data_IF_955387203890
#
_entry.id   IF_955387203890
#
_cell.length_a   1.000
_cell.length_b   1.000
_cell.length_c   1.000
_cell.angle_alpha   90.00
_cell.angle_beta   90.00
_cell.angle_gamma   90.00
#
_symmetry.space_group_name_H-M   'P 1'
#
loop_
_entity.id
_entity.type
_entity.pdbx_description
1 polymer ?
#
# COMPACT_ATOMS: atom_id res chain seq x y z
N UNK A 1 12.68 -12.71 11.68
CA UNK A 1 11.43 -13.19 13.21
C UNK A 1 12.47 -12.56 14.07
N UNK A 2 12.45 -11.23 14.76
CA UNK A 2 13.24 -10.31 15.29
C UNK A 2 14.05 -10.96 16.64
N UNK A 3 15.08 -10.85 17.40
CA UNK A 3 15.53 -11.00 18.33
C UNK A 3 15.82 -9.77 18.95
N UNK A 4 15.84 -9.58 20.40
CA UNK A 4 16.13 -7.80 20.49
C UNK A 4 17.46 -8.18 22.13
N UNK A 5 19.00 -7.49 21.32
CA UNK A 5 19.65 -7.80 22.22
C UNK A 5 20.91 -6.53 22.25
N UNK A 6 21.02 -6.64 24.09
CA UNK A 6 21.66 -5.08 24.29
C UNK A 6 23.28 -5.08 24.08
N UNK A 7 23.22 -4.37 23.97
CA UNK A 7 25.10 -4.36 23.56
C UNK A 7 25.72 -2.94 22.96
N UNK A 8 26.78 -2.46 23.50
CA UNK A 8 27.53 -1.75 22.54
C UNK A 8 28.74 -2.24 21.25
N UNK A 9 28.53 -1.56 20.40
CA UNK A 9 29.85 -1.88 19.19
C UNK A 9 30.76 -0.68 18.57
N UNK A 10 32.12 -1.14 18.70
CA UNK A 10 32.70 -0.67 18.23
C UNK A 10 32.82 0.07 16.34
N UNK A 11 33.17 1.09 16.19
CA UNK A 11 32.96 1.81 14.69
C UNK A 11 34.43 0.87 13.37
N UNK A 12 33.87 0.75 12.35
CA UNK A 12 35.04 -0.06 11.39
C UNK A 12 34.34 0.82 9.94
N UNK A 13 35.36 1.28 9.26
CA UNK A 13 35.38 1.55 7.91
C UNK A 13 34.50 1.09 6.96
N UNK A 14 34.68 2.04 5.78
CA UNK A 14 33.53 1.83 4.89
C UNK A 14 35.05 1.49 3.33
N UNK A 15 34.69 0.20 2.55
CA UNK A 15 35.07 -0.04 1.39
C UNK A 15 33.79 -0.19 0.14
N UNK A 16 34.05 0.37 -0.83
CA UNK A 16 32.66 0.36 -1.99
C UNK A 16 32.96 -0.95 -2.84
N UNK A 17 31.97 -1.32 -3.75
CA UNK A 17 31.96 -2.08 -4.48
C UNK A 17 30.73 -1.59 -5.15
N UNK A 18 30.58 -1.14 -6.24
CA UNK A 18 29.83 -1.03 -7.77
C UNK A 18 29.83 -2.23 -8.35
N UNK A 19 28.61 -2.74 -8.62
CA UNK A 19 28.32 -3.95 -9.72
C UNK A 19 27.08 -3.55 -10.85
N UNK A 20 26.91 -3.31 -11.94
CA UNK A 20 26.58 -3.69 -13.01
C UNK A 20 24.97 -3.72 -12.69
N UNK A 21 24.34 -2.34 -13.78
CA UNK A 21 22.73 -3.06 -14.44
C UNK A 21 23.01 -3.80 -15.79
N UNK A 22 21.88 -4.84 -15.27
CA UNK A 22 22.10 -5.52 -16.83
C UNK A 22 20.30 -5.26 -17.01
N UNK A 23 19.39 -4.73 -18.54
CA UNK A 23 18.68 -5.02 -18.91
C UNK A 23 18.55 -6.00 -19.80
N UNK A 24 17.08 -6.89 -19.46
CA UNK A 24 16.30 -7.59 -20.77
C UNK A 24 15.20 -7.57 -20.68
N UNK A 25 14.68 -7.26 -21.70
CA UNK A 25 13.74 -7.17 -22.72
C UNK A 25 12.86 -8.28 -22.79
N UNK A 26 11.79 -8.58 -23.21
CA UNK A 26 11.11 -9.72 -23.36
C UNK A 26 9.16 -9.30 -24.04
N UNK A 27 9.59 -8.99 -24.81
CA UNK A 27 8.30 -8.85 -25.76
C UNK A 27 7.20 -10.20 -25.71
N UNK A 28 6.06 -10.25 -25.29
CA UNK A 28 5.05 -11.46 -25.94
C UNK A 28 4.21 -10.83 -26.36
N UNK A 29 3.73 -10.87 -27.45
CA UNK A 29 2.84 -10.65 -28.26
C UNK A 29 1.77 -11.72 -28.11
N UNK A 30 0.17 -11.22 -28.08
CA UNK A 30 -0.80 -12.36 -28.20
C UNK A 30 -2.03 -12.06 -28.32
N UNK A 31 -2.09 -11.92 -30.03
CA UNK A 31 -3.75 -11.29 -30.51
C UNK A 31 -4.87 -12.35 -29.79
N UNK A 32 -5.71 -11.41 -29.17
CA UNK A 32 -7.55 -11.91 -29.03
C UNK A 32 -8.29 -10.56 -29.30
N UNK A 33 -9.16 -11.13 -30.28
CA UNK A 33 -10.07 -10.12 -31.19
C UNK A 33 -11.25 -9.66 -29.59
N UNK A 34 -11.87 -8.23 -29.18
CA UNK A 34 -12.71 -7.72 -28.90
C UNK A 34 -12.46 -6.05 -29.16
N UNK A 35 -13.22 -5.96 -29.81
CA UNK A 35 -12.65 -4.38 -29.87
C UNK A 35 -13.77 -3.18 -28.88
N UNK A 36 -12.52 -3.43 -27.84
CA UNK A 36 -11.92 -2.29 -27.03
C UNK A 36 -12.17 -1.00 -27.80
N UNK A 37 -12.29 -0.04 -27.90
CA UNK A 37 -12.38 1.53 -28.06
C UNK A 37 -11.13 1.36 -27.63
N UNK A 38 -9.98 1.96 -27.99
CA UNK A 38 -8.42 1.87 -27.58
C UNK A 38 -8.59 2.99 -26.35
N UNK A 39 -8.57 2.89 -24.96
CA UNK A 39 -8.28 4.09 -24.28
C UNK A 39 -6.94 4.69 -24.54
N UNK A 40 -6.33 6.14 -24.74
CA UNK A 40 -5.49 6.53 -24.97
C UNK A 40 -4.70 6.62 -23.41
N UNK A 41 -3.83 5.53 -22.91
CA UNK A 41 -2.75 5.96 -21.99
C UNK A 41 -1.92 6.81 -21.78
N UNK A 42 -2.09 8.06 -21.30
CA UNK A 42 -1.07 9.21 -21.23
C UNK A 42 -0.58 9.26 -20.07
N UNK A 43 1.37 9.22 -20.51
CA UNK A 43 2.17 8.98 -19.62
C UNK A 43 2.42 10.11 -18.40
N UNK A 44 2.55 10.31 -17.31
CA UNK A 44 2.11 11.55 -16.46
C UNK A 44 3.12 12.99 -16.95
N UNK A 45 3.95 12.84 -17.48
CA UNK A 45 5.12 14.34 -18.14
C UNK A 45 5.01 14.51 -16.60
N UNK A 46 5.09 16.14 -16.94
CA UNK A 46 5.52 17.08 -15.69
C UNK A 46 4.20 17.02 -14.53
N UNK A 47 3.29 16.25 -14.78
CA UNK A 47 2.37 16.39 -13.58
C UNK A 47 2.67 15.86 -12.38
N UNK A 48 2.45 16.81 -10.88
CA UNK A 48 3.18 16.34 -9.56
C UNK A 48 1.67 16.48 -8.98
N UNK A 49 1.63 15.62 -8.11
CA UNK A 49 0.25 15.36 -6.67
C UNK A 49 0.83 16.56 -5.79
N UNK A 50 -0.17 17.13 -5.85
CA UNK A 50 -0.04 18.40 -5.19
C UNK A 50 -0.85 18.18 -3.63
N UNK A 51 -2.18 17.62 -3.94
CA UNK A 51 -2.66 17.19 -2.87
C UNK A 51 -3.26 16.04 -2.56
N UNK A 52 -3.40 15.18 -1.62
CA UNK A 52 -4.13 13.99 -1.41
C UNK A 52 -5.39 13.80 -1.24
N UNK A 53 -6.19 12.99 -1.73
CA UNK A 53 -7.81 12.89 -2.03
C UNK A 53 -8.21 12.77 -0.87
N UNK A 54 -7.24 12.94 0.45
CA UNK A 54 -8.10 13.26 1.70
C UNK A 54 -7.76 14.85 2.25
N UNK A 55 -6.75 15.38 1.79
CA UNK A 55 -6.33 16.71 2.51
C UNK A 55 -7.50 18.14 1.55
N UNK A 56 -8.37 17.66 1.01
CA UNK A 56 -9.12 19.09 0.60
C UNK A 56 -10.04 19.64 1.53
N UNK A 57 -9.94 21.22 1.84
CA UNK A 57 -11.10 21.57 3.06
C UNK A 57 -11.28 22.77 1.94
N UNK A 58 -12.33 23.24 2.55
CA UNK A 58 -13.21 24.88 2.41
C UNK A 58 -11.50 25.34 2.35
N UNK A 59 -10.57 25.75 2.69
CA UNK A 59 -9.16 26.50 2.92
C UNK A 59 -8.57 26.50 1.46
N UNK A 60 -8.93 25.76 0.64
CA UNK A 60 -8.28 25.33 -0.90
C UNK A 60 -9.10 25.76 -1.65
N UNK A 61 -10.23 26.25 -1.16
CA UNK A 61 -11.26 26.37 -2.42
C UNK A 61 -10.76 27.90 -3.51
N UNK A 62 -10.81 27.85 -4.78
CA UNK A 62 -10.41 28.62 -5.91
C UNK A 62 -8.67 28.44 -5.66
N UNK A 63 -8.06 27.36 -5.33
CA UNK A 63 -6.64 26.59 -5.43
C UNK A 63 -7.03 26.05 -6.49
N UNK A 64 -6.19 25.74 -7.55
CA UNK A 64 -5.32 24.47 -8.41
C UNK A 64 -4.98 23.69 -7.36
N UNK A 65 -5.58 22.31 -7.87
CA UNK A 65 -5.21 20.80 -7.14
C UNK A 65 -5.00 19.69 -8.19
N UNK A 66 -3.69 19.37 -8.19
CA UNK A 66 -4.06 18.18 -9.21
C UNK A 66 -4.16 16.82 -8.20
N UNK A 67 -4.96 15.79 -7.77
CA UNK A 67 -5.10 15.46 -7.82
C UNK A 67 -4.75 13.61 -8.77
N UNK A 68 -4.80 12.45 -7.77
CA UNK A 68 -3.76 11.33 -8.26
C UNK A 68 -4.43 9.69 -7.55
N UNK A 69 -5.39 8.92 -8.68
CA UNK A 69 -6.03 7.98 -7.69
C UNK A 69 -6.67 7.28 -8.05
N UNK A 70 -7.30 5.99 -7.51
CA UNK A 70 -8.38 5.50 -8.17
C UNK A 70 -9.78 5.74 -8.58
N UNK A 71 -10.26 5.84 -9.58
CA UNK A 71 -12.38 6.12 -9.78
C UNK A 71 -12.59 4.82 -8.79
N UNK A 72 -13.04 5.56 -7.58
CA UNK A 72 -14.05 4.46 -6.70
C UNK A 72 -15.48 4.14 -7.28
N UNK A 73 -16.45 5.89 -7.66
CA UNK A 73 -17.45 5.16 -7.85
C UNK A 73 -17.72 6.88 -9.11
N UNK A 74 -18.65 6.58 -10.39
CA UNK A 74 -18.72 7.10 -11.28
C UNK A 74 -20.56 7.16 -10.90
N UNK A 75 -21.06 8.90 -11.20
CA UNK A 75 -22.48 9.05 -11.34
C UNK A 75 -22.35 9.68 -12.60
N UNK A 76 -23.28 9.88 -13.37
CA UNK A 76 -23.86 10.28 -14.34
C UNK A 76 -25.14 11.46 -13.82
N UNK A 77 -25.18 12.34 -13.93
CA UNK A 77 -26.77 12.89 -14.06
C UNK A 77 -26.67 14.46 -14.86
N UNK A 78 -27.64 13.82 -15.91
CA UNK A 78 -28.04 14.87 -16.87
C UNK A 78 -26.89 15.72 -17.63
N UNK A 79 -25.84 14.73 -18.02
CA UNK A 79 -24.55 15.96 -18.60
C UNK A 79 -23.43 15.95 -17.84
N UNK A 80 -23.55 16.12 -16.47
CA UNK A 80 -22.54 16.36 -15.36
C UNK A 80 -21.99 14.93 -14.93
N UNK A 81 -21.08 14.28 -14.74
CA UNK A 81 -20.29 13.45 -14.40
C UNK A 81 -19.68 14.03 -13.21
N UNK A 82 -19.75 12.60 -12.17
CA UNK A 82 -19.23 13.25 -10.57
C UNK A 82 -18.75 11.99 -10.68
N UNK A 83 -17.22 12.09 -10.40
CA UNK A 83 -16.23 10.59 -10.54
C UNK A 83 -15.40 11.04 -8.59
N UNK A 84 -15.67 9.88 -7.64
CA UNK A 84 -15.89 9.44 -6.24
C UNK A 84 -13.75 9.06 -6.43
N UNK A 85 -12.69 9.85 -6.65
CA UNK A 85 -11.51 9.57 -6.38
C UNK A 85 -10.70 9.48 -5.46
N UNK A 86 -10.29 8.40 -5.51
CA UNK A 86 -9.89 7.38 -4.04
C UNK A 86 -8.30 7.17 -4.12
N UNK A 87 -7.51 7.83 -2.69
CA UNK A 87 -6.63 7.43 -2.68
C UNK A 87 -6.11 6.40 -1.47
N UNK A 88 -5.13 6.48 -0.87
CA UNK A 88 -4.53 5.92 0.35
C UNK A 88 -5.24 6.56 1.53
N UNK A 89 -5.48 8.20 1.66
CA UNK A 89 -5.78 8.81 2.58
C UNK A 89 -7.43 8.89 2.62
N UNK A 90 -8.03 9.69 1.04
CA UNK A 90 -9.44 9.57 1.87
C UNK A 90 -10.42 9.41 0.16
N UNK A 91 -11.19 10.10 -0.11
CA UNK A 91 -12.04 10.32 -0.90
C UNK A 91 -12.38 11.32 -1.33
N UNK A 92 -12.16 11.95 -2.51
CA UNK A 92 -12.51 13.35 -3.18
C UNK A 92 -13.59 13.06 -4.15
N UNK A 93 -14.94 13.99 -4.26
CA UNK A 93 -15.36 14.13 -5.37
C UNK A 93 -15.10 15.04 -6.45
N UNK A 94 -14.90 14.44 -7.72
CA UNK A 94 -14.53 14.84 -8.78
C UNK A 94 -15.38 15.44 -9.84
N UNK A 95 -16.02 16.59 -10.00
CA UNK A 95 -16.67 17.08 -11.09
C UNK A 95 -16.69 17.36 -12.63
N UNK A 96 -17.02 17.03 -13.77
CA UNK A 96 -16.70 16.87 -14.95
C UNK A 96 -18.11 18.00 -15.48
N UNK A 97 -17.98 19.22 -15.81
CA UNK A 97 -19.55 19.43 -15.93
C UNK A 97 -19.17 20.39 -17.44
N UNK A 98 -19.71 20.27 -18.65
CA UNK A 98 -20.11 20.58 -19.99
C UNK A 98 -19.52 22.24 -20.18
N UNK A 99 -19.71 22.92 -19.24
CA UNK A 99 -19.60 24.58 -19.84
C UNK A 99 -18.34 24.65 -18.87
N UNK A 100 -17.43 24.09 -18.33
CA UNK A 100 -16.30 24.37 -17.34
C UNK A 100 -15.53 23.47 -17.93
N UNK A 101 -15.64 21.87 -18.03
CA UNK A 101 -14.54 20.72 -18.16
C UNK A 101 -14.47 20.84 -19.62
N UNK A 102 -15.56 21.12 -21.04
CA UNK A 102 -15.85 20.78 -22.30
C UNK A 102 -16.30 19.96 -22.36
N UNK A 103 -17.32 19.38 -23.62
CA UNK A 103 -18.00 18.03 -24.36
C UNK A 103 -17.17 17.16 -24.15
N UNK A 104 -15.99 17.77 -24.71
CA UNK A 104 -15.03 16.48 -25.21
C UNK A 104 -13.77 15.64 -23.63
N UNK A 105 -14.21 16.30 -22.66
CA UNK A 105 -13.23 16.39 -21.77
C UNK A 105 -14.08 15.24 -20.53
N UNK A 106 -15.35 15.53 -20.79
CA UNK A 106 -16.45 14.82 -20.29
C UNK A 106 -16.70 13.63 -20.83
N UNK A 107 -16.91 13.35 -22.12
CA UNK A 107 -16.66 12.07 -22.88
C UNK A 107 -15.90 11.25 -22.82
N UNK A 108 -14.67 12.03 -22.68
CA UNK A 108 -13.59 10.88 -21.92
C UNK A 108 -13.48 10.84 -20.84
N UNK A 109 -14.03 11.33 -20.05
CA UNK A 109 -14.54 11.17 -18.26
C UNK A 109 -14.98 10.02 -18.14
N UNK A 110 -16.19 10.36 -19.08
CA UNK A 110 -17.46 9.19 -19.22
C UNK A 110 -16.75 7.28 -19.86
N UNK A 111 -15.51 7.36 -20.66
CA UNK A 111 -14.89 6.41 -20.81
C UNK A 111 -13.94 5.52 -20.02
N UNK A 112 -13.81 6.05 -18.72
CA UNK A 112 -13.39 5.91 -17.60
C UNK A 112 -14.12 4.72 -17.29
N UNK A 113 -13.35 3.43 -16.35
CA UNK A 113 -13.89 2.12 -15.40
C UNK A 113 -13.85 2.31 -14.23
N UNK A 114 -14.29 1.33 -13.51
CA UNK A 114 -13.88 1.22 -11.93
C UNK A 114 -12.78 0.94 -12.04
N UNK A 115 -11.77 1.46 -10.77
CA UNK A 115 -10.55 1.10 -10.21
C UNK A 115 -9.66 1.50 -11.59
N UNK A 116 -9.73 2.13 -12.43
CA UNK A 116 -8.99 2.90 -13.14
C UNK A 116 -7.85 3.82 -12.71
N UNK A 117 -6.90 4.16 -12.90
CA UNK A 117 -5.91 4.91 -12.13
C UNK A 117 -5.87 6.29 -13.21
N UNK A 118 -6.63 7.36 -12.48
CA UNK A 118 -6.23 8.78 -12.96
C UNK A 118 -5.83 9.78 -12.62
N UNK A 119 -4.98 11.06 -13.34
CA UNK A 119 -4.77 12.21 -12.75
C UNK A 119 -5.66 13.13 -12.92
N UNK A 120 -6.15 14.07 -12.51
CA UNK A 120 -7.14 14.77 -12.45
C UNK A 120 -5.96 16.54 -12.30
N UNK A 121 -6.61 17.12 -13.01
CA UNK A 121 -6.24 18.59 -12.28
C UNK A 121 -7.44 19.80 -12.10
N UNK A 122 -7.45 20.37 -11.45
CA UNK A 122 -9.03 21.88 -11.87
C UNK A 122 -8.28 22.34 -10.39
N UNK A 123 -9.50 23.71 -10.66
CA UNK A 123 -9.54 24.74 -9.42
C UNK A 123 -10.53 23.82 -8.38
N UNK A 124 -10.47 23.53 -6.57
CA UNK A 124 -11.18 23.51 -5.51
C UNK A 124 -12.22 24.16 -5.75
N UNK A 125 -13.54 23.61 -5.68
CA UNK A 125 -14.95 24.99 -5.41
C UNK A 125 -15.68 23.86 -4.50
N UNK A 126 -16.14 25.21 -3.91
CA UNK A 126 -17.47 24.21 -2.94
C UNK A 126 -18.62 23.91 -3.15
N UNK A 127 -18.99 23.16 -2.37
CA UNK A 127 -19.89 21.78 -3.28
C UNK A 127 -21.44 22.91 -3.14
N UNK A 128 -22.62 22.92 -3.83
CA UNK A 128 -23.64 24.02 -3.66
C UNK A 128 -24.31 22.72 -2.33
N UNK A 129 -25.29 24.14 -1.80
CA UNK A 129 -25.50 23.89 0.15
C UNK A 129 -26.42 22.28 -0.01
N UNK A 130 -27.00 21.90 -1.00
CA UNK A 130 -27.73 21.00 -1.15
C UNK A 130 -27.00 19.59 -1.52
N UNK A 131 -25.93 19.70 -1.84
CA UNK A 131 -25.10 18.64 -2.34
C UNK A 131 -24.03 17.94 -0.80
N UNK A 132 -23.97 18.86 -0.01
CA UNK A 132 -23.21 18.76 0.92
C UNK A 132 -22.89 17.17 1.63
N UNK A 133 -21.50 16.81 1.80
CA UNK A 133 -21.76 15.37 2.42
C UNK A 133 -20.72 15.24 3.64
N UNK A 134 -21.61 15.53 5.19
CA UNK A 134 -20.95 15.38 6.02
C UNK A 134 -20.30 14.25 6.68
N UNK A 135 -20.72 12.64 5.90
CA UNK A 135 -19.75 11.80 6.66
C UNK A 135 -18.49 11.81 5.66
N UNK A 136 -18.10 12.52 4.83
CA UNK A 136 -16.46 12.50 4.32
C UNK A 136 -15.91 14.21 4.47
N UNK A 137 -14.63 13.87 5.12
CA UNK A 137 -13.52 15.29 5.30
C UNK A 137 -13.85 16.16 5.13
N UNK A 138 -13.70 15.73 3.22
CA UNK A 138 -13.68 16.72 2.14
C UNK A 138 -15.51 16.94 1.57
N UNK A 139 -15.98 16.44 2.13
CA UNK A 139 -17.62 16.79 1.42
C UNK A 139 -18.17 17.83 1.75
N UNK A 140 -17.58 18.93 1.62
CA UNK A 140 -17.62 20.40 1.46
C UNK A 140 -17.14 20.96 0.25
N UNK A 141 -15.95 20.03 -0.30
CA UNK A 141 -15.84 20.81 -1.29
C UNK A 141 -15.61 19.49 -2.45
N UNK A 142 -15.79 20.02 -3.98
CA UNK A 142 -14.98 18.95 -4.97
C UNK A 142 -13.68 19.81 -5.91
N UNK A 143 -13.61 18.95 -6.46
CA UNK A 143 -12.50 19.10 -7.69
C UNK A 143 -13.37 19.51 -9.19
N UNK A 144 -13.11 20.57 -9.46
CA UNK A 144 -13.80 20.71 -10.82
C UNK A 144 -12.80 20.14 -12.14
N UNK A 145 -12.75 19.38 -12.88
CA UNK A 145 -11.76 18.95 -13.65
C UNK A 145 -11.80 19.84 -15.10
N UNK A 146 -10.61 20.19 -14.53
CA UNK A 146 -9.99 21.15 -16.32
C UNK A 146 -9.29 20.43 -17.01
N UNK A 147 -8.67 19.18 -16.90
CA UNK A 147 -7.50 18.66 -16.87
C UNK A 147 -7.74 16.92 -16.68
N UNK A 148 -7.79 15.89 -17.69
CA UNK A 148 -7.64 14.84 -17.40
C UNK A 148 -6.47 13.73 -17.76
N UNK A 149 -5.88 12.80 -16.97
CA UNK A 149 -4.69 11.50 -17.98
C UNK A 149 -5.06 10.52 -17.20
N UNK A 150 -5.38 9.53 -18.21
CA UNK A 150 -5.78 8.08 -17.64
C UNK A 150 -4.39 7.59 -17.57
N UNK A 151 -3.72 7.22 -16.67
CA UNK A 151 -2.47 6.68 -16.18
C UNK A 151 -2.42 5.40 -16.39
N UNK A 152 -3.74 4.26 -16.00
CA UNK A 152 -3.55 2.73 -16.49
C UNK A 152 -5.42 2.98 -16.42
N UNK A 153 -5.38 2.18 -17.28
CA UNK A 153 -6.58 1.48 -17.43
C UNK A 153 -6.71 -0.24 -16.58
N UNK A 154 -7.94 -0.66 -15.90
CA UNK A 154 -8.45 -1.45 -15.10
C UNK A 154 -9.33 -2.53 -15.87
N UNK A 155 -8.55 -3.78 -16.05
CA UNK A 155 -9.35 -4.67 -16.65
C UNK A 155 -10.80 -5.20 -15.98
N UNK A 156 -11.76 -5.59 -16.42
CA UNK A 156 -13.23 -6.27 -15.56
C UNK A 156 -12.54 -6.77 -14.21
N UNK A 157 -13.33 -5.95 -13.17
CA UNK A 157 -12.97 -6.36 -11.84
C UNK A 157 -13.49 -7.86 -11.65
N UNK A 158 -13.29 -8.66 -11.29
CA UNK A 158 -13.46 -9.70 -10.48
C UNK A 158 -14.42 -9.69 -9.45
N UNK A 159 -14.07 -9.15 -8.48
CA UNK A 159 -15.20 -8.12 -7.57
C UNK A 159 -14.99 -7.15 -7.35
N UNK A 160 -16.27 -6.04 -6.71
CA UNK A 160 -16.28 -4.98 -6.18
C UNK A 160 -15.58 -4.37 -4.96
N UNK A 161 -14.94 -3.37 -4.97
CA UNK A 161 -14.01 -3.12 -4.13
C UNK A 161 -14.42 -1.74 -3.13
N UNK A 162 -15.72 -1.03 -3.65
CA UNK A 162 -16.53 -0.18 -3.47
C UNK A 162 -18.14 -0.56 -2.22
N UNK A 163 -17.99 -2.11 -2.69
CA UNK A 163 -19.12 -2.42 -1.74
C UNK A 163 -18.52 -3.69 -0.19
N UNK A 164 -18.97 -2.79 0.41
CA UNK A 164 -19.12 -3.48 2.22
C UNK A 164 -20.10 -4.64 2.40
N UNK A 165 -21.17 -4.54 1.80
CA UNK A 165 -22.25 -5.20 2.10
C UNK A 165 -21.99 -6.58 1.25
N UNK A 166 -21.83 -6.57 -0.28
CA UNK A 166 -21.81 -7.68 -1.24
C UNK A 166 -20.19 -8.34 -1.52
N UNK A 167 -19.68 -8.91 -0.01
CA UNK A 167 -18.38 -9.08 -0.36
C UNK A 167 -18.31 -10.50 -0.86
N UNK A 168 -17.24 -10.18 -2.04
CA UNK A 168 -17.13 -11.53 -2.77
C UNK A 168 -16.28 -12.83 -1.78
N UNK A 169 -16.30 -13.99 -1.81
CA UNK A 169 -16.13 -15.22 -1.24
C UNK A 169 -14.63 -14.90 -0.81
N UNK A 170 -14.39 -15.56 0.66
CA UNK A 170 -12.56 -15.02 0.76
C UNK A 170 -11.66 -15.73 -0.41
N UNK A 171 -11.61 -17.03 -1.16
CA UNK A 171 -10.90 -17.67 -2.31
C UNK A 171 -10.75 -16.74 -3.16
N UNK A 172 -11.52 -16.05 -3.71
CA UNK A 172 -11.18 -14.79 -4.40
C UNK A 172 -10.62 -13.50 -4.01
N UNK A 173 -11.10 -13.18 -2.82
CA UNK A 173 -10.23 -11.81 -2.26
C UNK A 173 -8.80 -12.37 -1.92
N UNK A 174 -8.27 -13.96 -1.60
CA UNK A 174 -7.14 -14.48 -1.17
C UNK A 174 -6.94 -14.38 -2.52
N UNK A 175 -7.23 -14.98 -3.83
CA UNK A 175 -6.44 -14.72 -5.04
C UNK A 175 -6.37 -13.46 -5.34
N UNK A 176 -7.33 -12.56 -5.68
CA UNK A 176 -6.73 -11.25 -5.69
C UNK A 176 -6.73 -10.21 -4.75
N UNK A 177 -5.46 -10.96 -4.07
CA UNK A 177 -5.70 -9.43 -2.64
C UNK A 177 -4.87 -8.39 -2.82
N UNK A 178 -4.37 -8.22 -4.09
CA UNK A 178 -3.91 -6.78 -4.25
C UNK A 178 -5.17 -5.84 -4.26
N UNK A 179 -5.98 -6.48 -4.76
CA UNK A 179 -7.34 -5.82 -5.10
C UNK A 179 -8.23 -5.28 -3.54
N UNK A 180 -8.33 -6.34 -2.78
CA UNK A 180 -9.34 -6.70 -1.38
C UNK A 180 -7.93 -5.28 -0.87
N UNK A 181 -7.09 -5.52 -0.62
CA UNK A 181 -5.82 -4.47 0.50
C UNK A 181 -6.30 -3.41 0.08
N UNK A 182 -6.91 -2.78 -0.95
CA UNK A 182 -7.34 -1.45 -1.49
C UNK A 182 -8.55 -0.94 -0.32
N UNK A 183 -9.19 -1.51 0.07
CA UNK A 183 -10.36 -1.29 0.98
C UNK A 183 -9.64 -0.69 1.82
N UNK A 184 -10.85 0.47 2.54
CA UNK A 184 -10.38 1.35 3.53
C UNK A 184 -9.85 0.73 4.86
N UNK A 185 -10.77 -0.37 5.48
CA UNK A 185 -10.52 -1.32 6.65
C UNK A 185 -9.20 -1.93 6.65
N UNK A 186 -9.40 -2.22 5.69
CA UNK A 186 -8.07 -3.27 5.25
C UNK A 186 -6.66 -2.64 5.56
N UNK A 187 -6.95 -1.37 4.74
CA UNK A 187 -5.79 -0.72 4.33
C UNK A 187 -5.25 0.04 6.30
N UNK A 188 -6.60 0.26 7.36
CA UNK A 188 -6.02 0.75 8.37
C UNK A 188 -5.72 0.16 9.15
N UNK A 189 -6.42 -1.10 8.63
CA UNK A 189 -5.51 -2.62 9.81
C UNK A 189 -3.93 -2.46 9.30
N UNK A 190 -3.62 -2.85 8.36
CA UNK A 190 -2.35 -2.33 7.66
C UNK A 190 -1.49 -1.62 8.10
N UNK A 191 -2.17 -0.21 8.15
CA UNK A 191 -1.41 0.83 8.84
C UNK A 191 -1.30 0.95 10.32
N UNK A 192 -2.02 0.78 11.10
CA UNK A 192 -2.08 0.06 12.32
C UNK A 192 -0.84 -1.13 12.79
N UNK A 193 -1.02 -1.88 12.09
CA UNK A 193 0.03 -3.03 12.38
C UNK A 193 1.41 -2.54 12.36
N UNK A 194 1.73 -1.55 11.07
CA UNK A 194 2.75 -0.95 10.79
C UNK A 194 3.20 0.30 12.06
N UNK A 195 2.00 1.17 12.59
CA UNK A 195 2.75 1.73 13.49
C UNK A 195 2.48 0.88 14.99
N UNK A 196 2.06 -0.37 15.55
CA UNK A 196 2.18 -0.76 16.67
C UNK A 196 3.56 -1.00 16.74
N UNK A 197 4.07 -1.70 15.37
CA UNK A 197 5.42 -2.98 15.05
C UNK A 197 6.51 -1.56 15.67
N UNK A 198 6.28 0.00 15.00
CA UNK A 198 7.31 1.49 15.35
C UNK A 198 7.21 1.40 16.25
N UNK A 199 6.26 1.43 16.93
CA UNK A 199 6.04 1.99 18.92
C UNK A 199 6.75 1.34 19.17
N UNK A 200 6.73 -0.56 19.24
CA UNK A 200 7.00 -1.70 19.85
C UNK A 200 9.29 -1.24 19.99
N UNK A 201 9.21 -0.94 18.36
CA UNK A 201 11.13 -0.64 17.82
C UNK A 201 11.46 0.58 18.38
N UNK A 202 10.65 1.34 18.48
CA UNK A 202 11.12 2.72 19.25
C UNK A 202 11.45 2.71 21.01
N UNK A 203 10.09 1.67 21.50
CA UNK A 203 10.19 1.65 22.89
C UNK A 203 12.04 0.90 23.30
N UNK A 204 11.78 -0.34 22.50
CA UNK A 204 13.04 -1.45 22.73
C UNK A 204 14.34 -0.46 22.63
N UNK A 205 14.56 0.44 21.90
CA UNK A 205 15.71 1.45 20.99
C UNK A 205 15.90 1.85 22.61
N UNK A 206 15.02 2.36 22.82
CA UNK A 206 14.73 3.40 23.87
C UNK A 206 15.33 2.81 25.09
N UNK A 207 15.08 1.63 25.61
CA UNK A 207 15.49 0.99 26.31
C UNK A 207 17.16 0.24 26.17
N UNK A 208 17.59 0.64 25.02
CA UNK A 208 18.75 0.08 24.90
C UNK A 208 18.96 -1.29 23.77
N UNK A 209 17.96 -1.72 23.67
CA UNK A 209 17.71 -3.25 22.99
C UNK A 209 18.31 -2.65 21.61
N UNK A 210 18.89 -3.74 20.92
CA UNK A 210 19.27 -3.80 19.64
C UNK A 210 18.73 -4.66 18.73
N UNK A 211 18.14 -4.50 17.72
CA UNK A 211 17.61 -5.22 16.54
C UNK A 211 18.11 -5.61 15.98
N UNK A 212 18.07 -7.23 16.55
CA UNK A 212 19.05 -8.44 15.20
C UNK A 212 18.17 -9.35 14.75
N UNK A 213 18.60 -9.26 13.01
CA UNK A 213 18.17 -10.23 12.41
C UNK A 213 18.42 -11.62 12.89
N UNK A 214 17.92 -12.95 12.89
CA UNK A 214 18.08 -14.45 12.86
C UNK A 214 18.29 -15.37 11.87
N UNK A 215 19.23 -15.73 11.39
CA UNK A 215 19.28 -16.76 10.18
C UNK A 215 17.88 -17.61 10.07
N UNK A 216 16.69 -17.52 8.76
CA UNK A 216 15.73 -18.22 8.97
C UNK A 216 15.68 -19.68 8.57
N UNK A 217 17.34 -20.09 8.12
CA UNK A 217 17.03 -21.30 7.60
C UNK A 217 17.91 -22.31 8.42
N UNK A 218 17.46 -23.41 9.20
CA UNK A 218 18.32 -23.81 10.70
C UNK A 218 18.08 -24.96 10.11
N UNK A 219 19.18 -25.40 10.51
CA UNK A 219 19.67 -27.21 11.37
C UNK A 219 17.99 -27.53 11.91
N UNK A 220 17.64 -28.64 11.04
CA UNK A 220 16.34 -29.66 11.40
C UNK A 220 16.55 -30.01 13.27
N UNK A 221 15.79 -29.94 13.92
CA UNK A 221 15.58 -30.47 15.28
C UNK A 221 14.83 -31.68 15.43
N UNK A 222 15.22 -32.95 16.25
CA UNK A 222 14.58 -34.20 15.78
C UNK A 222 13.14 -34.00 16.83
N UNK A 223 12.74 -33.45 16.79
CA UNK A 223 11.67 -33.17 17.76
C UNK A 223 9.74 -33.11 16.72
N UNK A 224 9.64 -34.57 17.62
CA UNK A 224 8.13 -35.67 16.33
C UNK A 224 7.02 -34.34 15.97
N UNK A 225 6.81 -33.60 16.81
CA UNK A 225 5.49 -32.35 16.35
C UNK A 225 5.89 -31.29 15.31
N UNK A 226 7.43 -31.63 15.00
CA UNK A 226 7.48 -30.49 13.89
C UNK A 226 8.00 -31.16 12.50
N UNK A 227 6.71 -31.55 12.00
CA UNK A 227 7.18 -31.75 10.25
C UNK A 227 7.09 -29.83 9.91
N UNK A 228 7.94 -29.57 9.14
CA UNK A 228 8.38 -28.55 8.24
C UNK A 228 9.15 -29.48 6.74
N UNK A 229 8.31 -28.65 5.77
CA UNK A 229 9.08 -29.33 4.29
C UNK A 229 10.89 -28.54 4.74
N UNK A 230 11.42 -29.86 4.24
CA UNK A 230 12.91 -30.15 4.29
C UNK A 230 13.89 -29.52 3.12
N UNK A 231 14.43 -28.76 2.78
CA UNK A 231 14.93 -28.58 1.81
C UNK A 231 16.25 -28.70 2.26
N UNK A 232 17.45 -29.51 1.16
CA UNK A 232 18.60 -29.74 1.11
C UNK A 232 19.17 -28.03 0.34
N UNK A 233 20.32 -27.82 1.27
CA UNK A 233 21.32 -27.06 0.32
C UNK A 233 22.53 -27.71 -0.45
N UNK A 234 22.11 -26.84 -1.30
CA UNK A 234 23.25 -27.33 -2.93
C UNK A 234 24.86 -27.63 -2.50
N UNK A 235 25.13 -26.49 -2.01
CA UNK A 235 26.74 -26.95 -1.18
C UNK A 235 26.90 -27.78 -0.38
N UNK A 236 26.46 -27.93 0.66
CA UNK A 236 26.65 -28.77 1.83
C UNK A 236 25.72 -30.00 1.92
N UNK A 237 24.62 -30.36 1.17
CA UNK A 237 24.00 -30.99 0.94
C UNK A 237 22.97 -31.69 2.49
N UNK A 238 23.42 -30.64 3.48
CA UNK A 238 22.32 -30.40 4.45
C UNK A 238 21.30 -30.10 4.57
N UNK A 239 20.40 -30.67 4.98
CA UNK A 239 19.05 -30.57 5.54
C UNK A 239 18.73 -29.35 6.34
N UNK A 240 17.74 -28.21 5.82
CA UNK A 240 17.48 -26.90 6.32
C UNK A 240 16.03 -26.96 6.49
N UNK A 241 15.71 -26.31 7.61
CA UNK A 241 14.35 -26.10 7.62
C UNK A 241 14.06 -24.34 7.95
N UNK A 242 12.72 -24.29 8.10
CA UNK A 242 12.33 -22.60 8.23
C UNK A 242 12.61 -22.42 10.03
N UNK A 243 13.39 -21.56 10.54
CA UNK A 243 12.85 -21.16 12.07
C UNK A 243 11.31 -21.25 12.26
N UNK A 244 10.87 -22.03 13.21
CA UNK A 244 9.75 -21.27 13.90
C UNK A 244 9.65 -20.30 14.98
N UNK A 245 11.14 -20.09 15.59
CA UNK A 245 11.37 -18.97 16.73
C UNK A 245 12.89 -18.52 17.11
N UNK A 246 13.21 -17.27 16.90
CA UNK A 246 14.81 -17.01 17.41
C UNK A 246 14.85 -17.67 18.66
N UNK A 247 14.50 -17.74 19.45
CA UNK A 247 14.94 -18.31 21.04
C UNK A 247 16.43 -19.11 21.29
N UNK A 248 16.21 -20.09 20.04
CA UNK A 248 17.58 -20.72 20.39
C UNK A 248 18.94 -20.15 19.72
N UNK A 249 18.48 -19.00 18.99
CA UNK A 249 19.79 -18.09 18.97
C UNK A 249 19.60 -16.73 20.05
N UNK A 250 18.83 -16.34 20.35
CA UNK A 250 18.72 -14.96 21.33
C UNK A 250 19.26 -16.35 22.40
N UNK A 251 18.95 -17.39 22.76
CA UNK A 251 19.72 -17.75 24.18
C UNK A 251 21.47 -17.81 23.95
N UNK A 252 21.68 -17.93 22.96
CA UNK A 252 23.11 -18.20 22.55
C UNK A 252 24.23 -16.84 22.57
N UNK A 253 23.20 -15.73 21.69
CA UNK A 253 24.04 -14.17 21.48
C UNK A 253 23.65 -13.54 22.86
N UNK A 254 22.30 -13.64 23.14
CA UNK A 254 22.14 -13.10 24.31
C UNK A 254 23.07 -13.59 25.88
N UNK A 255 24.28 -13.15 25.88
CA UNK A 255 24.39 -12.88 27.25
C UNK A 255 23.36 -12.52 28.35
N UNK A 256 23.58 -13.22 29.51
CA UNK A 256 22.39 -12.52 30.45
C UNK A 256 23.19 -11.57 31.08
N UNK A 257 22.65 -10.48 31.29
CA UNK A 257 23.12 -9.12 32.23
C UNK A 257 21.96 -9.59 33.32
N UNK A 258 22.33 -10.56 34.09
CA UNK A 258 22.50 -10.63 35.29
C UNK A 258 23.13 -10.29 36.08
N UNK A 259 23.45 -8.84 36.50
CA UNK A 259 24.24 -8.45 37.71
C UNK A 259 24.49 -9.23 38.47
N UNK A 260 25.67 -9.62 38.77
CA UNK A 260 26.20 -10.27 39.62
C UNK A 260 25.72 -10.49 41.22
N UNK A 261 24.98 -9.54 41.44
CA UNK A 261 24.19 -9.11 42.84
C UNK A 261 22.41 -9.78 43.17
N UNK A 262 22.31 -10.64 42.25
CA UNK A 262 20.70 -11.26 42.74
C UNK A 262 21.01 -12.26 42.52
N UNK A 263 22.21 -12.92 42.64
CA UNK A 263 21.96 -14.51 43.37
C UNK A 263 21.64 -14.38 45.19
N UNK A 264 19.90 -13.92 45.71
CA UNK A 264 20.18 -14.55 46.44
C UNK A 264 19.11 -15.49 46.97
N UNK A 265 20.02 -16.75 47.40
CA UNK A 265 19.71 -17.39 47.88
C UNK A 265 17.74 -17.88 47.69
N UNK A 266 17.73 -18.95 47.44
CA UNK A 266 16.14 -19.75 47.39
C UNK A 266 17.10 -21.00 48.03
N UNK A 267 16.87 -21.31 48.90
CA UNK A 267 17.61 -22.15 49.68
C UNK A 267 16.61 -22.81 50.66
N UNK A 268 15.54 -23.38 50.49
CA UNK A 268 14.82 -24.40 51.01
C UNK A 268 13.36 -25.31 50.71
#
# INVERSE_FOLDING_TARGET
>A
MLALVTGPFPARESTGGEHGRMTQSESTSTSGAGASRAVTLEGLGDWRRTHTCGDLTRHEASRPATLMGWVHRMRDHGGVLFVDLRDRYGITQVVFRPETSGAALVARAAEVGHEWVIAVRGPVVMRPADSLNPELPTGEVELEARELKVLAAAAPLPFQVNEAIHLANEDLRLRYRYLDLRRPELAAMLALRARAAQAARTYLAGASFLEIETPMLVKPTPDPSRRSSTSRCSWCRAATVISRSPAACATRTCVPIASPSTRRSISR
#
